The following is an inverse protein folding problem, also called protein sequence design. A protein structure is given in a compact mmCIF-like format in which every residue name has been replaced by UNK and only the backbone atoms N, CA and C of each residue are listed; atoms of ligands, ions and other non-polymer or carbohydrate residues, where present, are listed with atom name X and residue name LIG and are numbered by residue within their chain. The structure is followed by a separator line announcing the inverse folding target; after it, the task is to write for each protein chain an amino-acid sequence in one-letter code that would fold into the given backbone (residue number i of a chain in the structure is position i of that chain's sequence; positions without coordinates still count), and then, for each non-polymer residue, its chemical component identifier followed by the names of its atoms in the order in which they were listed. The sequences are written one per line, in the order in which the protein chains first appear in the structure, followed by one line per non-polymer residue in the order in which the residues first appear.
data_IF_761188044516
#
_entry.id   IF_761188044516
#
_cell.length_a   1.000
_cell.length_b   1.000
_cell.length_c   1.000
_cell.angle_alpha   90.00
_cell.angle_beta   90.00
_cell.angle_gamma   90.00
#
_symmetry.space_group_name_H-M   'P 1'
#
loop_
_entity.id
_entity.type
_entity.pdbx_description
1 polymer ?
#
# COMPACT_ATOMS: atom_id res chain seq x y z
N UNK A 1 0.89 -14.37 -6.53
CA UNK A 1 -0.89 -15.29 -6.82
C UNK A 1 -1.98 -14.51 -6.12
N UNK A 2 -2.31 -14.06 -4.85
CA UNK A 2 -3.08 -13.30 -4.34
C UNK A 2 -3.43 -12.30 -4.78
N UNK A 3 -3.09 -11.65 -5.82
CA UNK A 3 -3.48 -10.93 -6.69
C UNK A 3 -4.09 -11.01 -7.81
N UNK A 4 -3.36 -11.85 -8.17
CA UNK A 4 -3.73 -12.69 -9.46
C UNK A 4 -5.74 -12.91 -9.38
N UNK A 5 -5.38 -13.41 -7.61
CA UNK A 5 -7.26 -13.99 -7.72
C UNK A 5 -7.84 -12.82 -7.61
N UNK A 6 -7.21 -12.17 -6.63
CA UNK A 6 -8.13 -10.73 -6.52
C UNK A 6 -8.34 -10.05 -8.02
N UNK A 7 -7.49 -9.33 -8.68
CA UNK A 7 -7.83 -8.90 -9.84
C UNK A 7 -8.90 -9.67 -10.88
N UNK A 8 -9.03 -11.19 -10.67
CA UNK A 8 -9.95 -11.82 -11.17
C UNK A 8 -11.65 -11.57 -10.54
N UNK A 9 -11.55 -12.14 -9.16
CA UNK A 9 -12.31 -11.78 -8.31
C UNK A 9 -12.89 -10.95 -8.02
N UNK A 10 -12.76 -9.53 -8.15
CA UNK A 10 -13.20 -8.44 -7.59
C UNK A 10 -12.61 -7.42 -8.28
N UNK A 11 -11.53 -7.22 -8.92
CA UNK A 11 -11.82 -6.18 -9.75
C UNK A 11 -10.41 -5.96 -10.69
N UNK A 12 -9.73 -5.50 -11.66
CA UNK A 12 -8.56 -5.69 -12.52
C UNK A 12 -7.55 -5.07 -11.74
N UNK A 13 -7.80 -3.80 -11.19
CA UNK A 13 -7.29 -3.04 -10.75
C UNK A 13 -5.98 -3.39 -9.05
N UNK A 14 -6.82 -4.10 -8.90
CA UNK A 14 -6.17 -4.92 -7.59
C UNK A 14 -4.96 -5.70 -8.45
N UNK A 15 -4.69 -6.08 -9.22
CA UNK A 15 -3.23 -6.64 -9.65
C UNK A 15 -2.49 -5.49 -9.36
N UNK A 16 -2.23 -4.53 -9.50
CA UNK A 16 -1.36 -3.46 -8.79
C UNK A 16 -1.41 -3.60 -7.38
N UNK A 17 -0.14 -3.70 -6.75
CA UNK A 17 -0.01 -3.34 -5.18
C UNK A 17 -0.12 -2.25 -4.99
N UNK A 18 -0.12 -2.41 -3.35
CA UNK A 18 0.05 -1.01 -2.67
C UNK A 18 -1.61 -0.83 -2.36
N UNK A 19 -2.58 -0.71 -2.94
CA UNK A 19 -3.84 -0.76 -2.98
C UNK A 19 -4.20 -1.34 -1.91
N UNK A 20 -5.03 -1.00 -0.81
CA UNK A 20 -5.89 -1.54 0.56
C UNK A 20 -6.20 -2.97 0.28
N UNK A 21 -5.83 -4.10 0.78
CA UNK A 21 -6.61 -5.31 0.33
C UNK A 21 -5.47 -6.18 -0.53
N UNK A 22 -4.69 -5.37 -0.80
CA UNK A 22 -3.54 -5.78 -1.68
C UNK A 22 -2.38 -6.59 -0.59
N UNK A 23 -2.10 -6.32 0.61
CA UNK A 23 -0.88 -6.27 1.75
C UNK A 23 -1.69 -7.71 2.37
N UNK A 24 -0.69 -8.62 2.92
CA UNK A 24 -0.61 -9.90 3.86
C UNK A 24 -1.47 -9.18 5.53
N UNK A 25 -2.53 -8.56 5.44
CA UNK A 25 -2.86 -7.93 7.20
C UNK A 25 -2.32 -9.35 8.19
N UNK A 26 -3.00 -10.23 7.91
CA UNK A 26 -3.03 -11.52 8.94
C UNK A 26 -1.57 -11.50 9.27
N UNK A 27 -0.41 -11.73 8.48
CA UNK A 27 0.77 -11.72 8.72
C UNK A 27 1.41 -10.55 9.64
N UNK A 28 1.38 -9.27 9.26
CA UNK A 28 0.73 -8.14 9.95
C UNK A 28 0.77 -8.15 11.39
N UNK A 29 -0.67 -8.22 11.36
CA UNK A 29 -1.33 -8.84 12.82
C UNK A 29 -0.56 -9.41 13.54
N UNK A 30 -0.09 -10.97 12.77
CA UNK A 30 0.35 -11.93 13.54
C UNK A 30 2.08 -11.36 14.52
N UNK A 31 2.47 -10.30 13.31
CA UNK A 31 3.76 -10.26 13.47
C UNK A 31 3.75 -9.29 15.18
N UNK A 32 2.83 -7.91 15.02
CA UNK A 32 2.45 -7.16 16.25
C UNK A 32 1.77 -8.00 17.47
N UNK A 33 1.45 -9.12 17.23
CA UNK A 33 0.94 -10.07 18.16
C UNK A 33 1.99 -10.79 19.10
N UNK A 34 2.88 -11.21 18.40
CA UNK A 34 3.95 -11.88 18.70
C UNK A 34 5.11 -10.74 19.30
N UNK A 35 5.31 -9.48 19.01
CA UNK A 35 6.40 -8.35 19.32
C UNK A 35 6.16 -8.30 21.04
N UNK A 36 4.60 -8.28 21.22
CA UNK A 36 3.80 -8.28 22.37
C UNK A 36 4.11 -9.32 23.08
N UNK A 37 4.33 -10.43 22.97
CA UNK A 37 4.54 -11.58 23.90
C UNK A 37 5.63 -10.99 24.64
N UNK A 38 5.31 -11.63 26.16
CA UNK A 38 6.79 -12.13 27.25
C UNK A 38 7.34 -13.04 26.25
N UNK A 39 6.90 -14.20 25.51
CA UNK A 39 7.19 -15.22 25.54
C UNK A 39 7.77 -15.30 24.04
N UNK A 40 8.06 -14.42 23.33
CA UNK A 40 8.69 -13.90 21.71
C UNK A 40 9.72 -14.94 21.21
N UNK A 41 8.72 -15.77 20.62
CA UNK A 41 9.57 -16.59 19.48
C UNK A 41 10.57 -15.85 18.25
N UNK A 42 11.49 -17.06 17.99
CA UNK A 42 11.88 -15.77 16.76
C UNK A 42 10.87 -15.69 15.63
N UNK A 43 11.08 -14.56 14.76
CA UNK A 43 9.84 -14.45 13.81
C UNK A 43 10.74 -14.33 12.41
N UNK A 44 10.14 -15.01 11.29
CA UNK A 44 10.76 -14.64 9.86
C UNK A 44 10.02 -13.26 9.23
N UNK A 45 10.59 -12.37 9.07
CA UNK A 45 10.04 -11.00 8.58
C UNK A 45 10.07 -11.30 6.72
N UNK A 46 9.06 -11.29 6.11
CA UNK A 46 9.10 -11.29 4.41
C UNK A 46 10.41 -10.43 4.16
N UNK A 47 10.86 -10.95 2.89
CA UNK A 47 11.84 -9.86 2.43
C UNK A 47 10.79 -9.63 0.75
N UNK A 48 10.49 -8.67 0.39
CA UNK A 48 10.19 -8.16 -1.29
C UNK A 48 10.94 -7.85 -2.04
N UNK A 49 11.03 -8.77 -3.33
CA UNK A 49 12.05 -8.87 -4.80
C UNK A 49 11.09 -7.82 -5.27
N UNK A 50 11.12 -6.62 -5.73
CA UNK A 50 11.00 -5.45 -6.09
C UNK A 50 10.93 -6.20 -8.07
N UNK A 51 11.74 -6.59 -8.34
CA UNK A 51 11.95 -7.10 -9.81
C UNK A 51 11.25 -8.41 -10.15
N UNK A 52 10.84 -8.86 -9.03
CA UNK A 52 9.66 -10.18 -9.11
C UNK A 52 8.60 -9.73 -9.05
N UNK A 53 8.39 -8.43 -8.12
CA UNK A 53 6.97 -8.45 -7.61
C UNK A 53 5.93 -9.01 -6.49
N UNK A 54 7.08 -9.75 -6.15
CA UNK A 54 6.72 -10.66 -5.32
C UNK A 54 7.66 -10.93 -3.78
N UNK A 55 7.28 -12.14 -3.04
CA UNK A 55 8.17 -12.13 -1.71
C UNK A 55 9.65 -12.79 -2.35
N UNK A 56 10.52 -12.87 -1.56
CA UNK A 56 11.26 -13.73 -1.63
C UNK A 56 10.91 -15.44 -0.97
N UNK A 57 11.27 -16.27 -1.48
CA UNK A 57 11.32 -17.94 -0.90
C UNK A 57 11.60 -17.49 0.59
N UNK A 58 10.68 -18.05 1.81
CA UNK A 58 11.44 -18.13 2.77
C UNK A 58 12.54 -18.25 3.73
N UNK A 59 13.48 -19.13 2.90
CA UNK A 59 15.02 -19.23 3.38
C UNK A 59 16.23 -17.51 3.54
N UNK A 60 15.36 -16.58 2.55
CA UNK A 60 15.70 -15.19 2.18
C UNK A 60 15.35 -14.58 2.99
N UNK A 61 14.09 -14.77 3.94
CA UNK A 61 13.11 -13.72 4.96
C UNK A 61 14.87 -13.76 6.15
N UNK A 62 14.31 -12.34 6.95
CA UNK A 62 15.22 -12.14 7.58
C UNK A 62 14.71 -12.66 8.80
N UNK A 63 15.66 -13.03 9.96
CA UNK A 63 15.41 -14.31 10.91
C UNK A 63 15.01 -12.54 12.27
N UNK A 64 14.41 -12.30 12.87
CA UNK A 64 13.92 -11.89 13.77
C UNK A 64 14.62 -12.52 15.21
N UNK A 65 15.72 -12.64 15.48
CA UNK A 65 15.75 -13.41 16.90
C UNK A 65 15.49 -13.17 18.14
N UNK A 66 15.12 -11.96 18.68
CA UNK A 66 14.56 -11.12 19.33
C UNK A 66 13.97 -10.37 19.43
N UNK A 67 12.99 -10.08 20.11
CA UNK A 67 12.15 -9.16 20.73
C UNK A 67 12.66 -7.98 20.63
N UNK A 68 11.73 -7.04 19.29
CA UNK A 68 12.36 -5.63 19.12
C UNK A 68 12.00 -4.45 20.50
N UNK A 69 12.48 -3.99 20.65
CA UNK A 69 11.84 -2.42 21.58
C UNK A 69 11.11 -1.59 21.11
N UNK A 70 11.29 -1.60 19.82
CA UNK A 70 10.83 -0.36 19.33
C UNK A 70 10.06 -0.66 17.62
N UNK A 71 9.11 -0.84 17.01
CA UNK A 71 8.67 -1.08 15.75
C UNK A 71 8.36 -0.25 14.92
N UNK A 72 9.28 0.57 14.05
CA UNK A 72 8.56 1.37 13.07
C UNK A 72 8.33 0.95 11.57
N UNK A 73 6.86 1.21 11.60
CA UNK A 73 6.02 0.91 10.93
C UNK A 73 5.39 1.81 10.02
N UNK A 74 6.47 1.92 8.57
CA UNK A 74 5.73 2.87 7.12
C UNK A 74 5.30 2.50 6.87
N UNK A 75 4.40 2.97 5.77
CA UNK A 75 3.29 3.16 4.58
C UNK A 75 2.57 4.02 4.02
N UNK A 76 2.83 4.18 2.84
CA UNK A 76 1.75 5.55 2.56
C UNK A 76 0.35 5.37 3.03
N UNK A 77 -0.31 4.29 3.13
CA UNK A 77 -1.68 4.54 3.72
C UNK A 77 -1.73 3.75 5.15
N UNK A 78 -0.40 4.64 5.79
CA UNK A 78 -0.60 3.86 7.64
C UNK A 78 -1.49 5.01 8.12
N UNK A 79 -2.10 4.47 9.10
CA UNK A 79 -3.33 5.42 9.82
C UNK A 79 -4.74 5.77 8.65
N UNK A 80 -4.92 5.39 7.18
CA UNK A 80 -5.62 5.80 6.96
C UNK A 80 -6.98 5.21 6.99
N UNK A 81 -8.22 6.18 7.22
CA UNK A 81 -8.79 5.70 7.43
C UNK A 81 -10.13 5.38 6.24
N UNK A 82 -11.20 4.65 6.36
CA UNK A 82 -12.59 4.56 5.40
C UNK A 82 -13.15 5.76 5.24
N UNK A 83 -13.42 5.90 3.85
CA UNK A 83 -15.15 7.47 4.00
C UNK A 83 -16.16 6.87 4.28
N UNK A 84 -17.32 7.60 4.02
CA UNK A 84 -18.85 7.57 4.16
C UNK A 84 -19.10 6.74 2.88
N UNK A 85 -20.13 6.06 2.78
CA UNK A 85 -20.50 5.18 1.36
C UNK A 85 -20.85 6.06 0.60
N UNK A 86 -21.34 7.61 0.71
CA UNK A 86 -22.13 8.06 0.13
C UNK A 86 -20.54 9.42 -0.71
N UNK A 87 -19.40 9.26 -0.13
CA UNK A 87 -18.36 9.88 -0.81
C UNK A 87 -18.09 9.15 -1.89
N UNK A 88 -18.25 7.93 -1.52
CA UNK A 88 -17.79 6.46 -2.81
C UNK A 88 -18.43 6.93 -3.87
N UNK A 89 -19.68 7.51 -4.05
CA UNK A 89 -20.81 7.57 -5.37
C UNK A 89 -20.11 8.34 -6.58
N UNK A 90 -19.25 9.86 -5.81
CA UNK A 90 -18.25 10.82 -6.34
C UNK A 90 -16.92 10.54 -6.97
N UNK A 91 -16.90 10.28 -8.38
CA UNK A 91 -15.48 9.85 -8.66
C UNK A 91 -14.72 11.08 -8.65
N UNK A 92 -13.36 10.97 -8.56
CA UNK A 92 -12.41 11.87 -8.21
C UNK A 92 -11.40 12.29 -8.99
N UNK A 93 -10.98 11.12 -9.90
CA UNK A 93 -10.46 11.39 -11.38
C UNK A 93 -10.82 11.04 -12.22
N UNK A 94 -9.76 10.52 -13.60
CA UNK A 94 -10.07 10.32 -14.40
C UNK A 94 -10.64 8.41 -14.73
N UNK A 95 -9.56 8.00 -13.87
CA UNK A 95 -9.07 6.26 -13.48
C UNK A 95 -10.64 5.97 -13.11
N UNK A 96 -10.89 6.44 -12.30
CA UNK A 96 -12.07 6.12 -10.95
C UNK A 96 -13.58 6.38 -12.22
N UNK A 97 -13.34 7.14 -12.79
CA UNK A 97 -14.52 7.73 -13.72
C UNK A 97 -14.52 6.22 -15.12
N UNK A 98 -12.70 6.10 -16.02
CA UNK A 98 -13.46 5.09 -16.86
C UNK A 98 -12.85 3.61 -16.40
N UNK A 99 -12.84 3.41 -15.26
CA UNK A 99 -12.56 2.24 -14.94
C UNK A 99 -13.26 0.89 -13.74
N UNK A 100 -13.38 2.41 -13.10
CA UNK A 100 -14.37 2.07 -11.70
C UNK A 100 -15.99 2.23 -11.77
N UNK A 101 -16.45 2.34 -12.78
CA UNK A 101 -17.94 3.29 -12.90
C UNK A 101 -18.86 2.58 -11.91
N UNK A 102 -18.97 1.26 -11.36
CA UNK A 102 -19.55 0.42 -10.91
C UNK A 102 -19.38 0.69 -9.44
N UNK A 103 -18.16 1.43 -8.99
CA UNK A 103 -17.74 2.12 -7.99
C UNK A 103 -17.55 0.19 -6.97
N UNK A 104 -17.04 -1.10 -7.88
CA UNK A 104 -16.31 -2.08 -6.77
C UNK A 104 -15.25 -2.04 -6.61
N UNK A 105 -13.70 -1.53 -7.03
CA UNK A 105 -12.38 -1.17 -6.38
C UNK A 105 -12.89 -0.34 -5.56
N UNK A 106 -13.04 0.93 -5.56
CA UNK A 106 -13.06 1.81 -4.33
C UNK A 106 -13.69 1.46 -3.01
N UNK A 107 -14.97 1.00 -3.22
CA UNK A 107 -15.85 0.17 -2.02
C UNK A 107 -14.63 -1.09 -1.39
N UNK A 108 -14.35 -1.80 -2.58
CA UNK A 108 -13.49 -3.24 -1.52
C UNK A 108 -12.27 -2.21 -1.00
N UNK A 109 -11.82 -1.33 -1.74
CA UNK A 109 -9.99 -0.93 -0.85
C UNK A 109 -11.26 0.27 0.23
N UNK A 110 -11.88 0.58 0.80
CA UNK A 110 -12.70 1.43 1.58
C UNK A 110 -13.26 0.46 2.26
N UNK A 111 -13.95 -0.93 1.89
CA UNK A 111 -14.34 -1.89 3.38
C UNK A 111 -13.07 -2.42 3.84
N UNK A 112 -11.72 -2.59 3.02
CA UNK A 112 -10.66 -3.30 3.67
C UNK A 112 -9.74 -2.36 4.79
N UNK A 113 -10.14 -0.90 4.45
CA UNK A 113 -9.81 0.08 5.63
C UNK A 113 -10.63 0.08 6.70
N UNK A 114 -11.74 -0.36 6.49
CA UNK A 114 -12.91 0.08 7.64
C UNK A 114 -12.53 -1.53 8.82
N UNK A 115 -11.89 -2.28 7.82
CA UNK A 115 -12.10 -3.76 8.25
C UNK A 115 -10.62 -4.14 9.28
N UNK A 116 -10.23 -4.53 8.30
CA UNK A 116 -8.85 -5.85 8.21
C UNK A 116 -7.80 -4.56 8.79
N UNK A 117 -7.63 -3.00 8.08
CA UNK A 117 -6.36 -2.25 8.45
C UNK A 117 -6.83 -1.44 9.41
N UNK A 118 -7.55 -1.19 10.02
CA UNK A 118 -8.92 -0.49 11.01
C UNK A 118 -7.96 -1.58 12.29
N UNK A 119 -8.22 -3.30 11.95
CA UNK A 119 -7.51 -3.74 13.31
C UNK A 119 -6.01 -3.72 13.41
N UNK A 120 -4.94 -3.45 11.94
CA UNK A 120 -4.14 -3.24 12.12
C UNK A 120 -3.44 -2.24 12.71
N UNK A 121 -4.10 -1.05 12.19
CA UNK A 121 -3.53 0.28 12.91
C UNK A 121 -4.22 0.84 14.48
N UNK A 122 -4.92 -0.55 15.05
CA UNK A 122 -5.02 0.16 16.39
C UNK A 122 -3.86 -0.85 17.37
N UNK A 123 -2.90 -1.41 16.25
CA UNK A 123 -1.89 -1.95 17.27
C UNK A 123 -0.38 -0.87 17.79
N UNK A 124 -0.96 0.07 16.57
CA UNK A 124 0.20 1.46 16.61
C UNK A 124 -0.09 2.29 18.04
N UNK A 125 1.39 2.17 18.84
CA UNK A 125 1.11 3.50 19.58
C UNK A 125 1.07 5.15 19.84
N UNK A 126 1.86 5.49 18.86
CA UNK A 126 2.13 6.79 18.01
C UNK A 126 1.54 6.67 16.60
N UNK A 127 1.53 7.49 15.88
CA UNK A 127 1.29 7.57 15.31
C UNK A 127 1.71 8.95 14.12
N UNK A 128 2.91 8.92 13.49
CA UNK A 128 3.05 10.46 12.62
C UNK A 128 2.87 10.31 11.59
N UNK A 129 2.35 11.19 10.31
CA UNK A 129 1.84 11.81 9.49
C UNK A 129 2.86 12.92 8.91
N UNK A 130 3.18 12.36 7.99
CA UNK A 130 4.31 13.34 6.74
C UNK A 130 3.46 13.84 5.91
N UNK A 131 2.47 15.03 5.81
CA UNK A 131 1.57 15.83 5.34
C UNK A 131 2.42 16.11 4.07
N UNK A 132 2.13 16.30 2.95
CA UNK A 132 2.87 17.18 2.16
C UNK A 132 1.36 18.19 1.50
N UNK A 133 1.33 19.13 1.35
CA UNK A 133 0.68 20.41 0.96
C UNK A 133 -0.77 20.14 0.21
N UNK A 134 -0.35 19.48 -0.62
CA UNK A 134 -1.41 19.23 -1.75
C UNK A 134 -1.18 17.77 -2.35
N UNK A 135 -1.94 17.21 -3.34
CA UNK A 135 -1.83 15.96 -4.05
C UNK A 135 -0.81 16.57 -5.18
N UNK A 136 -0.97 17.39 -5.97
CA UNK A 136 -0.38 17.93 -7.13
C UNK A 136 1.34 18.04 -7.10
N UNK A 137 2.18 17.85 -5.27
CA UNK A 137 3.31 18.52 -4.55
C UNK A 137 3.92 16.91 -4.43
N UNK A 138 3.14 15.73 -4.33
CA UNK A 138 3.06 14.85 -4.25
C UNK A 138 3.39 13.53 -5.73
N UNK A 139 2.88 14.26 -6.81
CA UNK A 139 3.31 14.06 -7.99
C UNK A 139 4.44 14.44 -8.80
N UNK A 140 4.23 15.76 -8.58
CA UNK A 140 5.51 16.33 -8.86
C UNK A 140 6.97 15.68 -8.10
N UNK A 141 7.17 15.34 -6.99
CA UNK A 141 7.93 14.74 -6.48
C UNK A 141 8.27 12.92 -7.00
N UNK A 142 6.89 12.35 -7.21
CA UNK A 142 7.24 11.48 -7.74
C UNK A 142 7.85 11.37 -9.16
N UNK A 143 7.34 11.95 -10.31
CA UNK A 143 7.94 12.34 -11.12
C UNK A 143 9.47 13.10 -11.08
N UNK A 144 9.86 13.71 -10.15
CA UNK A 144 11.08 13.98 -10.45
C UNK A 144 12.20 12.64 -9.18
N UNK A 145 11.59 11.69 -9.04
CA UNK A 145 12.28 10.39 -8.24
C UNK A 145 11.99 9.79 -9.68
N UNK A 146 11.05 9.72 -10.64
CA UNK A 146 11.22 8.26 -11.94
C UNK A 146 12.28 9.02 -12.76
N UNK A 147 12.46 10.62 -12.81
CA UNK A 147 13.28 10.97 -13.21
C UNK A 147 14.87 10.41 -12.82
N UNK A 148 14.95 10.91 -11.62
CA UNK A 148 16.82 10.68 -11.09
C UNK A 148 16.81 9.42 -11.36
N UNK A 149 16.05 7.75 -11.23
CA UNK A 149 15.93 6.54 -12.08
C UNK A 149 16.25 6.27 -13.25
N UNK A 150 16.06 7.33 -13.56
CA UNK A 150 16.32 7.10 -15.27
C UNK A 150 17.60 7.35 -15.77
N UNK A 151 17.96 8.51 -14.97
CA UNK A 151 19.18 8.97 -15.35
C UNK A 151 20.54 7.80 -14.81
N UNK A 152 20.31 6.79 -13.58
CA UNK A 152 21.03 6.16 -12.70
C UNK A 152 20.41 5.09 -13.48
N UNK A 153 19.52 4.81 -14.03
CA UNK A 153 19.55 3.67 -14.41
C UNK A 153 20.20 3.37 -15.99
N UNK A 154 20.74 1.70 -15.91
CA UNK A 154 21.14 0.95 -16.88
C UNK A 154 20.26 0.16 -17.85
N UNK A 155 19.03 -0.11 -17.85
CA UNK A 155 17.70 -0.43 -17.83
C UNK A 155 16.65 -0.04 -18.14
N UNK A 156 16.54 1.36 -18.85
CA UNK A 156 15.04 2.53 -18.92
C UNK A 156 14.32 1.65 -18.95
N UNK A 157 13.82 -0.10 -19.56
CA UNK A 157 12.75 -0.55 -20.08
C UNK A 157 11.53 -0.83 -18.44
N UNK A 158 12.01 -0.84 -17.66
CA UNK A 158 11.57 -0.61 -16.16
C UNK A 158 10.97 0.53 -15.69
N UNK A 159 11.28 1.49 -16.32
CA UNK A 159 10.96 3.25 -15.67
C UNK A 159 9.68 3.36 -16.83
N UNK A 160 9.03 4.15 -15.55
CA UNK A 160 7.60 4.98 -15.51
C UNK A 160 7.78 6.20 -16.95
N UNK A 161 7.00 6.30 -17.70
CA UNK A 161 6.89 7.44 -18.60
C UNK A 161 6.24 8.47 -17.64
N UNK A 162 6.12 9.31 -17.71
CA UNK A 162 5.20 10.88 -16.87
C UNK A 162 4.46 10.77 -16.94
N UNK A 163 3.55 9.85 -18.35
CA UNK A 163 2.48 9.86 -18.07
C UNK A 163 1.91 8.48 -17.18
N UNK A 164 2.36 7.51 -17.83
CA UNK A 164 2.13 6.34 -16.13
C UNK A 164 2.02 6.55 -15.27
N UNK A 165 3.25 7.50 -14.88
CA UNK A 165 3.52 8.02 -13.37
C UNK A 165 2.34 8.17 -13.10
N UNK A 166 1.44 9.55 -13.80
CA UNK A 166 0.54 10.48 -13.16
C UNK A 166 -0.63 9.36 -13.21
N UNK A 167 -0.75 8.43 -14.42
CA UNK A 167 -1.97 7.48 -14.13
C UNK A 167 -1.79 6.43 -13.15
N UNK A 168 -0.78 5.88 -12.77
CA UNK A 168 -0.49 5.41 -11.74
C UNK A 168 -0.71 5.76 -10.02
N UNK A 169 -0.37 7.08 -10.16
CA UNK A 169 -1.07 7.91 -8.88
C UNK A 169 -2.17 8.53 -8.22
N UNK A 170 -3.12 8.06 -9.11
CA UNK A 170 -4.68 8.72 -9.54
C UNK A 170 -5.03 7.03 -8.54
N UNK A 171 -4.72 5.89 -8.67
CA UNK A 171 -4.64 4.87 -7.65
C UNK A 171 -4.64 5.56 -5.69
N UNK A 172 -3.58 5.75 -5.80
CA UNK A 172 -3.50 6.38 -4.62
C UNK A 172 -4.37 7.70 -3.75
N UNK A 173 -4.76 8.38 -4.90
CA UNK A 173 -5.41 10.07 -4.58
C UNK A 173 -6.51 9.69 -3.90
N UNK A 174 -7.14 9.14 -4.10
CA UNK A 174 -8.56 9.20 -2.63
C UNK A 174 -8.06 8.88 -1.84
N UNK A 175 -7.57 8.08 -1.34
CA UNK A 175 -6.86 7.64 -0.03
C UNK A 175 -6.05 8.65 0.47
N UNK A 176 -4.75 9.36 -0.04
CA UNK A 176 -4.26 10.47 0.02
C UNK A 176 -4.73 11.66 0.66
N UNK A 177 -5.57 12.01 -0.59
CA UNK A 177 -6.58 13.30 -0.27
C UNK A 177 -7.36 13.05 1.34
N UNK A 178 -7.81 11.83 1.95
CA UNK A 178 -8.70 11.65 2.86
C UNK A 178 -7.90 11.45 3.96
N UNK A 179 -6.58 11.32 4.34
CA UNK A 179 -5.46 11.87 4.98
C UNK A 179 -5.09 12.93 4.86
N UNK A 180 -5.42 13.64 4.14
CA UNK A 180 -5.28 15.20 4.68
C UNK A 180 -5.92 16.17 5.56
#
# INVERSE_FOLDING_TARGET
KERINLSKRVHPMLLTRGAPGTHDINMMLNFFRQSKSKKFKKFKLPTFNKAMDDRYNKNKWYDLKKRPDVIIFEGWCVGAKSEKNISLKKTINSMEKSKDQKQIWRKYVNYQLKSKYKKLYSQLNCLVYLKAKNFSLLQKWRLKQERKLWVKSKVKSKIMSSGDVLNFMQTYQRITQNMF
#
